data_IF_244958844063
#
_entry.id   IF_244958844063
#
_cell.length_a   1.000
_cell.length_b   1.000
_cell.length_c   1.000
_cell.angle_alpha   90.00
_cell.angle_beta   90.00
_cell.angle_gamma   90.00
#
_symmetry.space_group_name_H-M   'P 1'
#
loop_
_entity.id
_entity.type
_entity.pdbx_description
1 polymer ?
#
# COMPACT_ATOMS: atom_id res chain seq x y z
N UNK A 1 4.82 -23.40 -5.42
CA UNK A 1 5.63 -22.64 -4.36
C UNK A 1 6.08 -21.74 -4.70
N UNK A 2 6.04 -20.60 -3.63
CA UNK A 2 6.16 -19.01 -3.74
C UNK A 2 6.97 -18.44 -2.83
N UNK A 3 8.03 -17.50 -3.18
CA UNK A 3 7.96 -16.84 -1.95
C UNK A 3 7.19 -15.04 -2.68
N UNK A 4 7.42 -14.24 -1.45
CA UNK A 4 6.38 -13.19 -1.58
C UNK A 4 7.01 -12.25 -0.31
N UNK A 5 7.43 -10.57 -0.82
CA UNK A 5 6.73 -10.30 0.09
C UNK A 5 5.66 -9.56 0.58
N UNK A 6 5.05 -9.35 1.89
CA UNK A 6 4.38 -8.80 2.43
C UNK A 6 4.18 -7.78 3.18
N UNK A 7 3.63 -6.91 3.11
CA UNK A 7 3.68 -5.74 4.28
C UNK A 7 2.79 -5.06 5.28
N UNK A 8 2.77 -5.03 5.86
CA UNK A 8 2.20 -4.57 7.31
C UNK A 8 2.52 -3.28 7.99
N UNK A 9 1.61 -2.71 8.96
CA UNK A 9 2.04 -1.93 9.78
C UNK A 9 2.72 -2.29 10.99
N UNK A 10 4.25 -1.62 11.64
CA UNK A 10 5.47 -2.04 12.46
C UNK A 10 4.63 -2.69 13.62
N UNK A 11 3.73 -1.74 14.30
CA UNK A 11 3.36 -2.23 15.45
C UNK A 11 2.27 -3.56 15.23
N UNK A 12 2.01 -4.23 14.89
CA UNK A 12 0.85 -5.35 14.36
C UNK A 12 1.86 -6.43 13.53
N UNK A 13 3.20 -6.53 13.51
CA UNK A 13 4.05 -7.45 13.14
C UNK A 13 3.07 -8.61 12.97
N UNK A 14 2.93 -9.27 14.68
CA UNK A 14 2.86 -10.18 15.36
C UNK A 14 1.01 -10.93 14.80
N UNK A 15 0.17 -10.14 14.64
CA UNK A 15 -1.13 -9.60 13.59
C UNK A 15 -1.25 -10.24 12.50
N UNK A 16 -0.41 -9.36 12.02
CA UNK A 16 -0.35 -10.11 10.42
C UNK A 16 0.34 -11.53 10.24
N UNK A 17 1.31 -11.94 10.88
CA UNK A 17 1.89 -13.48 11.06
C UNK A 17 0.49 -14.37 11.23
N UNK A 18 -0.20 -13.98 12.25
CA UNK A 18 -1.42 -14.58 12.46
C UNK A 18 -2.98 -14.79 11.98
N UNK A 19 -2.68 -13.15 11.26
CA UNK A 19 -3.91 -13.37 9.88
C UNK A 19 -3.13 -14.21 8.67
N UNK A 20 -2.20 -14.72 8.41
CA UNK A 20 -1.40 -15.35 7.64
C UNK A 20 -1.64 -16.36 7.79
N UNK A 21 -1.17 -17.26 9.15
CA UNK A 21 -1.65 -18.56 9.87
C UNK A 21 -2.54 -18.96 9.36
N UNK A 22 -3.69 -18.30 10.09
CA UNK A 22 -4.70 -18.76 10.15
C UNK A 22 -5.50 -18.88 8.53
N UNK A 23 -5.24 -18.17 7.48
CA UNK A 23 -5.67 -18.48 6.05
C UNK A 23 -4.71 -19.40 5.51
N UNK A 24 -3.23 -19.86 5.60
CA UNK A 24 -2.06 -20.45 5.26
C UNK A 24 -1.79 -21.01 6.72
N UNK A 25 -1.53 -22.25 6.83
CA UNK A 25 -1.27 -23.23 7.63
C UNK A 25 0.25 -23.67 7.64
N UNK A 26 0.66 -23.78 6.48
CA UNK A 26 1.93 -24.21 5.86
C UNK A 26 2.92 -22.94 5.45
N UNK A 27 2.24 -21.61 5.57
CA UNK A 27 2.93 -20.39 5.12
C UNK A 27 4.01 -20.59 6.16
N UNK A 28 5.53 -19.96 5.43
CA UNK A 28 6.84 -19.77 6.50
C UNK A 28 6.84 -18.22 6.62
N UNK A 29 7.23 -17.77 7.81
CA UNK A 29 7.66 -16.22 7.68
C UNK A 29 9.61 -16.90 7.34
N UNK A 30 10.38 -16.65 5.91
CA UNK A 30 11.58 -16.85 6.20
C UNK A 30 12.39 -15.89 7.20
N UNK A 31 11.99 -14.70 6.83
CA UNK A 31 12.96 -12.93 7.68
C UNK A 31 12.25 -12.17 7.33
N UNK A 32 12.46 -11.52 8.55
CA UNK A 32 11.53 -9.90 8.47
C UNK A 32 13.02 -8.93 8.15
N UNK A 33 12.46 -8.49 6.97
CA UNK A 33 12.58 -7.37 6.54
C UNK A 33 13.49 -6.38 6.63
N UNK A 34 12.43 -5.54 7.53
CA UNK A 34 12.17 -4.32 7.41
C UNK A 34 10.63 -5.09 9.20
N UNK A 35 10.78 -3.87 10.08
CA UNK A 35 9.43 -3.47 10.87
C UNK A 35 8.05 -3.71 9.86
N UNK A 36 8.12 -3.48 8.67
CA UNK A 36 7.12 -3.52 8.00
C UNK A 36 6.72 -4.47 6.55
N UNK A 37 7.66 -5.23 6.72
CA UNK A 37 8.25 -6.41 5.38
C UNK A 37 8.13 -7.52 6.07
N UNK A 38 7.76 -8.48 5.40
CA UNK A 38 8.13 -9.89 5.49
C UNK A 38 8.57 -10.35 4.51
N UNK A 39 9.10 -11.49 4.38
CA UNK A 39 9.32 -12.06 3.90
C UNK A 39 9.19 -13.86 4.10
N UNK A 40 8.45 -14.06 3.14
CA UNK A 40 7.68 -15.42 3.18
C UNK A 40 7.64 -16.17 2.27
N UNK A 41 7.32 -17.40 2.53
CA UNK A 41 6.96 -18.67 1.37
C UNK A 41 5.60 -19.49 1.87
N UNK A 42 5.34 -19.65 0.65
CA UNK A 42 4.07 -20.44 0.37
C UNK A 42 4.35 -21.96 -0.14
N UNK A 43 3.48 -22.43 0.18
CA UNK A 43 3.71 -23.88 -0.51
C UNK A 43 2.80 -23.63 -2.48
N UNK A 44 1.86 -23.40 -1.88
CA UNK A 44 1.31 -22.93 -3.77
C UNK A 44 1.54 -21.83 -4.26
N UNK A 45 0.92 -21.40 -5.18
CA UNK A 45 1.49 -20.13 -6.50
C UNK A 45 1.12 -18.42 -5.70
N UNK A 46 1.34 -17.78 -6.07
CA UNK A 46 1.00 -16.73 -5.40
C UNK A 46 -0.37 -15.79 -5.44
N UNK A 47 -0.87 -16.81 -7.03
CA UNK A 47 -2.28 -16.29 -7.36
C UNK A 47 -3.21 -17.10 -5.80
N UNK A 48 -2.86 -18.30 -5.22
CA UNK A 48 -3.34 -19.10 -4.44
C UNK A 48 -3.23 -18.45 -3.14
N UNK A 49 -1.80 -17.98 -2.35
CA UNK A 49 -1.49 -17.02 -1.41
C UNK A 49 -2.75 -15.98 -1.31
N UNK A 50 -2.86 -15.01 -2.37
CA UNK A 50 -3.95 -13.99 -2.09
C UNK A 50 -5.62 -14.45 -2.15
N UNK A 51 -5.44 -15.18 -2.81
CA UNK A 51 -7.14 -15.93 -3.23
C UNK A 51 -8.11 -15.78 -1.74
N UNK A 52 -7.75 -16.05 -0.79
CA UNK A 52 -8.29 -15.32 0.54
C UNK A 52 -9.10 -14.33 0.68
N UNK A 53 -8.32 -13.31 0.26
CA UNK A 53 -8.61 -11.72 0.06
C UNK A 53 -9.16 -11.11 -0.66
N UNK A 54 -9.56 -12.11 -2.19
CA UNK A 54 -9.92 -11.57 -3.35
C UNK A 54 -11.43 -10.56 -3.06
N UNK A 55 -12.45 -10.86 -1.88
CA UNK A 55 -13.78 -10.68 -2.04
C UNK A 55 -13.42 -9.90 -0.13
N UNK A 56 -12.45 -9.96 0.37
CA UNK A 56 -12.44 -9.86 1.57
C UNK A 56 -11.33 -9.44 2.40
N UNK A 57 -10.57 -7.99 2.34
CA UNK A 57 -9.44 -7.37 2.54
C UNK A 57 -9.19 -8.07 3.87
N UNK A 58 -8.05 -8.32 4.27
CA UNK A 58 -7.21 -8.43 5.45
C UNK A 58 -6.80 -7.11 6.07
N UNK A 59 -7.06 -7.65 7.13
CA UNK A 59 -6.88 -6.48 8.20
C UNK A 59 -5.79 -5.81 8.65
N UNK A 60 -4.60 -6.50 8.78
CA UNK A 60 -3.78 -6.30 9.39
C UNK A 60 -2.36 -6.34 8.00
N UNK A 61 -2.63 -6.65 6.67
CA UNK A 61 -2.09 -7.34 5.39
C UNK A 61 -2.13 -5.63 4.73
N UNK A 62 -1.40 -5.20 4.52
CA UNK A 62 -1.46 -4.06 3.72
C UNK A 62 -1.21 -4.27 1.85
N UNK A 63 -0.30 -5.07 1.29
CA UNK A 63 -0.05 -5.41 0.27
C UNK A 63 1.39 -6.60 0.20
N UNK A 64 1.37 -7.19 -1.00
CA UNK A 64 1.93 -8.32 -1.31
C UNK A 64 2.33 -8.52 -3.09
N UNK A 65 3.46 -9.28 -3.02
CA UNK A 65 3.95 -9.18 -4.40
C UNK A 65 4.38 -10.35 -3.77
N UNK A 66 5.00 -10.65 -5.81
CA UNK A 66 5.86 -12.34 -5.42
C UNK A 66 6.89 -12.41 -5.84
N UNK A 67 8.54 -12.68 -4.72
CA UNK A 67 9.71 -12.90 -5.19
C UNK A 67 10.18 -13.63 -6.20
N UNK A 68 10.60 -13.44 -7.95
CA UNK A 68 11.10 -14.28 -8.53
C UNK A 68 12.35 -14.18 -8.09
N UNK A 69 13.22 -13.33 -7.64
CA UNK A 69 14.46 -13.14 -7.58
C UNK A 69 14.88 -12.36 -6.54
N UNK A 70 16.32 -12.48 -6.24
CA UNK A 70 17.00 -11.87 -4.97
C UNK A 70 18.14 -11.48 -5.21
N UNK A 71 18.52 -10.47 -5.95
CA UNK A 71 19.90 -9.45 -6.55
C UNK A 71 20.49 -8.86 -5.59
N UNK A 72 21.53 -9.47 -5.07
CA UNK A 72 22.62 -8.98 -4.36
C UNK A 72 22.84 -7.57 -5.12
N UNK A 73 23.14 -6.08 -4.55
CA UNK A 73 22.94 -5.21 -4.54
C UNK A 73 24.05 -4.70 -3.62
N UNK A 74 25.18 -4.34 -4.39
CA UNK A 74 26.49 -2.94 -3.68
C UNK A 74 26.81 -1.99 -3.85
N UNK A 75 25.47 -0.83 -3.92
CA UNK A 75 25.61 0.31 -4.20
C UNK A 75 25.89 0.49 -5.69
N UNK A 76 26.91 0.27 -6.46
CA UNK A 76 27.49 0.47 -7.94
C UNK A 76 26.59 1.15 -8.76
N UNK A 77 26.48 1.72 -10.00
CA UNK A 77 25.53 2.27 -11.08
C UNK A 77 25.35 0.63 -11.37
N UNK A 78 26.42 -0.56 -11.68
CA UNK A 78 25.61 -1.88 -12.41
C UNK A 78 24.62 -2.19 -11.51
N UNK A 79 24.34 -1.87 -10.08
CA UNK A 79 23.23 -2.16 -9.86
C UNK A 79 21.93 -1.95 -10.70
N UNK A 80 21.77 -0.46 -11.23
CA UNK A 80 20.82 -0.06 -11.69
C UNK A 80 20.51 -1.38 -13.05
N UNK A 81 21.45 -1.34 -13.97
CA UNK A 81 21.66 -2.31 -15.19
C UNK A 81 21.47 -3.56 -14.75
N UNK A 82 21.88 -4.05 -13.64
CA UNK A 82 21.45 -5.71 -13.46
C UNK A 82 19.91 -5.87 -13.04
N UNK A 83 19.14 -4.41 -12.25
CA UNK A 83 17.43 -4.47 -11.80
C UNK A 83 17.07 -4.50 -13.74
N UNK A 84 17.23 -3.69 -14.18
CA UNK A 84 16.76 -3.41 -15.52
C UNK A 84 16.88 -4.38 -16.26
N UNK A 85 17.81 -4.91 -16.62
CA UNK A 85 18.27 -6.64 -17.66
C UNK A 85 16.83 -7.63 -16.52
N UNK A 86 16.75 -7.95 -15.11
CA UNK A 86 16.33 -8.91 -14.94
C UNK A 86 15.12 -8.16 -14.95
N UNK A 87 14.41 -6.92 -14.80
CA UNK A 87 12.50 -6.64 -15.44
C UNK A 87 12.47 -7.07 -16.65
N UNK A 88 13.41 -7.35 -17.44
CA UNK A 88 13.04 -7.43 -19.01
C UNK A 88 13.01 -8.74 -19.19
N UNK A 89 13.80 -9.50 -18.35
CA UNK A 89 13.74 -11.10 -18.49
C UNK A 89 12.27 -11.36 -17.35
N UNK A 90 11.53 -11.12 -17.01
CA UNK A 90 10.72 -11.31 -15.99
C UNK A 90 9.51 -11.14 -16.63
N UNK A 91 9.54 -9.78 -17.84
CA UNK A 91 8.62 -9.46 -18.44
C UNK A 91 9.42 -8.97 -19.85
N UNK A 92 8.56 -9.08 -21.07
CA UNK A 92 9.05 -8.63 -22.50
C UNK A 92 7.89 -7.61 -22.78
N UNK A 93 6.51 -7.76 -22.07
CA UNK A 93 5.79 -7.07 -22.47
C UNK A 93 5.78 -6.37 -21.72
N UNK A 94 4.47 -5.28 -21.93
CA UNK A 94 4.08 -4.11 -21.05
C UNK A 94 3.58 -4.26 -19.42
N UNK A 95 4.08 -3.11 -18.01
CA UNK A 95 4.12 -3.53 -16.75
C UNK A 95 4.20 -2.17 -16.31
N UNK A 96 3.76 -2.19 -14.83
CA UNK A 96 4.25 -0.88 -13.95
C UNK A 96 4.99 -1.40 -13.22
N UNK A 97 5.73 -0.35 -13.12
CA UNK A 97 7.30 -0.19 -11.29
C UNK A 97 6.79 0.42 -10.33
N UNK A 98 7.04 -0.54 -9.36
CA UNK A 98 6.61 -0.12 -7.99
C UNK A 98 7.72 -0.83 -7.37
N UNK A 99 8.51 0.47 -6.68
CA UNK A 99 9.61 0.17 -6.43
C UNK A 99 9.67 0.93 -4.84
N UNK A 100 10.32 0.30 -3.74
CA UNK A 100 10.76 0.77 -2.78
C UNK A 100 11.59 0.23 -1.86
N UNK A 101 12.52 1.21 -1.34
CA UNK A 101 14.15 1.41 -0.53
C UNK A 101 13.79 1.29 1.01
N UNK A 102 14.29 0.42 1.65
CA UNK A 102 14.13 0.51 2.83
C UNK A 102 15.33 0.22 3.66
N UNK A 103 15.89 1.70 4.52
CA UNK A 103 17.36 1.68 4.95
C UNK A 103 18.06 2.23 3.72
N UNK A 104 19.18 2.40 3.65
CA UNK A 104 20.45 2.91 3.08
C UNK A 104 20.72 2.55 1.78
N UNK A 105 20.32 3.25 0.67
CA UNK A 105 20.90 2.58 -0.99
C UNK A 105 21.35 4.10 -1.70
N UNK A 106 22.32 4.38 -2.04
CA UNK A 106 23.60 5.11 -3.17
C UNK A 106 22.32 5.79 -3.87
N UNK A 107 21.32 4.71 -4.76
CA UNK A 107 20.41 5.68 -5.72
C UNK A 107 19.07 6.07 -5.64
N UNK A 108 18.30 7.17 -5.89
CA UNK A 108 17.31 6.82 -5.21
C UNK A 108 16.10 6.16 -5.89
N UNK A 109 14.94 6.70 -5.21
CA UNK A 109 13.51 5.54 -5.96
C UNK A 109 13.45 5.92 -6.82
N UNK A 110 13.40 7.12 -7.93
CA UNK A 110 13.05 7.38 -9.09
C UNK A 110 14.24 6.94 -10.00
N UNK A 111 15.30 6.63 -9.48
CA UNK A 111 16.73 6.70 -10.41
C UNK A 111 16.55 5.45 -10.72
N UNK A 112 15.77 4.47 -9.72
CA UNK A 112 15.56 2.98 -9.69
C UNK A 112 14.29 2.44 -10.84
N UNK A 113 13.37 3.12 -10.58
CA UNK A 113 12.10 2.88 -11.42
C UNK A 113 12.48 3.47 -12.65
N UNK A 114 13.22 4.85 -13.11
CA UNK A 114 13.83 5.11 -14.35
C UNK A 114 14.47 4.04 -15.23
N UNK A 115 15.60 3.49 -14.11
CA UNK A 115 16.60 2.82 -14.94
C UNK A 115 16.02 1.51 -15.52
N UNK A 116 14.75 0.82 -14.68
CA UNK A 116 13.50 0.14 -15.10
C UNK A 116 12.83 0.16 -16.30
N UNK A 117 12.44 1.37 -16.28
CA UNK A 117 11.39 2.08 -16.91
C UNK A 117 11.23 3.16 -17.07
N UNK A 118 11.73 4.05 -18.00
CA UNK A 118 11.71 5.58 -18.39
C UNK A 118 10.00 6.04 -18.58
N UNK A 119 8.74 5.13 -19.26
CA UNK A 119 8.01 6.04 -19.61
C UNK A 119 6.77 5.77 -18.05
N UNK A 120 7.10 4.89 -17.04
CA UNK A 120 5.87 4.51 -16.85
C UNK A 120 6.34 4.30 -15.18
N UNK A 121 6.85 5.67 -14.47
CA UNK A 121 7.13 5.90 -13.02
C UNK A 121 5.88 6.35 -12.40
N UNK A 122 5.21 5.59 -12.08
CA UNK A 122 4.15 5.62 -11.36
C UNK A 122 3.91 7.38 -10.30
N UNK A 123 2.82 8.30 -10.82
CA UNK A 123 2.20 9.62 -9.93
C UNK A 123 1.79 8.17 -8.75
N UNK A 124 2.00 9.01 -7.29
CA UNK A 124 1.75 8.70 -6.37
C UNK A 124 -0.10 8.16 -6.80
N UNK A 125 -0.66 9.12 -7.19
CA UNK A 125 -2.57 8.56 -7.74
C UNK A 125 -2.65 7.69 -8.11
N UNK A 126 -1.99 7.12 -9.72
CA UNK A 126 -2.45 6.05 -10.43
C UNK A 126 -2.59 5.06 -9.46
N UNK A 127 -3.34 4.44 -10.46
CA UNK A 127 -4.07 2.87 -9.80
C UNK A 127 -3.65 2.02 -10.96
N UNK A 128 -2.59 0.98 -10.27
CA UNK A 128 -2.17 0.24 -11.51
C UNK A 128 -3.38 -0.69 -11.98
N UNK A 129 -3.46 -0.87 -12.99
CA UNK A 129 -4.07 -1.58 -14.10
C UNK A 129 -3.19 -2.89 -15.15
N UNK A 130 -3.32 -4.26 -14.80
CA UNK A 130 -2.60 -5.19 -15.53
C UNK A 130 -1.40 -5.47 -14.95
N UNK A 131 -0.26 -5.81 -15.29
CA UNK A 131 1.05 -6.59 -14.50
C UNK A 131 2.16 -5.03 -13.78
N UNK A 132 2.46 -5.83 -12.99
CA UNK A 132 2.89 -5.08 -11.97
C UNK A 132 4.68 -5.73 -11.36
N UNK A 133 5.69 -5.12 -11.54
CA UNK A 133 6.82 -5.25 -11.15
C UNK A 133 7.13 -4.75 -10.18
N UNK A 134 6.78 -5.64 -9.26
CA UNK A 134 7.29 -5.26 -7.45
C UNK A 134 9.01 -5.01 -7.41
N UNK A 135 9.29 -3.97 -7.00
CA UNK A 135 10.75 -4.34 -6.33
C UNK A 135 10.88 -3.46 -4.50
N UNK A 136 11.63 -4.56 -3.42
CA UNK A 136 11.84 -3.77 -2.84
C UNK A 136 14.06 -3.94 -2.50
N UNK A 137 14.23 -2.67 -2.46
CA UNK A 137 15.78 -2.47 -1.85
C UNK A 137 15.51 -2.66 0.06
N UNK A 138 16.54 -3.73 0.49
CA UNK A 138 16.78 -3.64 1.72
C UNK A 138 17.80 -2.89 2.28
N UNK A 139 18.80 -2.22 1.40
CA UNK A 139 20.42 -1.60 1.18
C UNK A 139 21.30 -2.56 0.26
N UNK A 140 21.05 -3.50 0.48
CA UNK A 140 22.17 -5.18 0.00
C UNK A 140 21.43 -6.29 -0.92
N UNK A 141 20.01 -5.95 -0.98
CA UNK A 141 19.39 -6.71 -1.76
C UNK A 141 18.19 -6.40 -2.14
N UNK A 142 18.24 -6.28 -3.42
CA UNK A 142 16.38 -6.21 -4.43
C UNK A 142 15.60 -7.64 -4.29
N UNK A 143 14.64 -7.41 -3.83
CA UNK A 143 13.58 -8.38 -4.09
C UNK A 143 12.65 -8.02 -5.01
N UNK A 144 12.19 -9.07 -5.92
CA UNK A 144 11.51 -8.64 -6.97
C UNK A 144 11.12 -9.78 -7.67
N UNK A 145 9.76 -9.13 -8.35
CA UNK A 145 8.76 -9.97 -9.09
C UNK A 145 7.55 -9.49 -9.73
N UNK A 146 6.96 -10.09 -10.66
CA UNK A 146 5.68 -10.19 -11.26
C UNK A 146 4.42 -10.53 -11.08
N UNK A 147 3.43 -9.49 -11.08
CA UNK A 147 1.73 -10.14 -10.61
C UNK A 147 0.91 -9.24 -11.32
N UNK A 148 -0.20 -9.25 -11.55
CA UNK A 148 -1.55 -9.13 -11.43
C UNK A 148 -1.57 -7.67 -10.41
N UNK A 149 -2.05 -6.64 -10.67
CA UNK A 149 -2.10 -5.53 -9.70
C UNK A 149 -3.57 -6.00 -8.85
N UNK A 150 -4.69 -6.67 -9.58
CA UNK A 150 -5.66 -7.37 -8.60
C UNK A 150 -5.07 -8.46 -7.76
N UNK A 151 -4.13 -8.87 -7.77
CA UNK A 151 -3.63 -9.82 -6.42
C UNK A 151 -2.64 -9.17 -5.43
N UNK A 152 -2.67 -8.01 -5.46
CA UNK A 152 -1.52 -7.38 -4.81
C UNK A 152 -1.70 -7.11 -3.35
N UNK A 153 -3.21 -7.44 -3.06
CA UNK A 153 -4.11 -6.95 -1.84
C UNK A 153 -4.82 -5.35 -2.14
N UNK A 154 -3.64 -4.36 -2.41
CA UNK A 154 -3.54 -2.87 -2.84
C UNK A 154 -2.80 -2.41 -3.92
N UNK A 155 -3.55 -1.55 -4.62
CA UNK A 155 -3.12 -1.07 -5.97
C UNK A 155 -1.70 -0.57 -5.46
N UNK A 156 -2.14 0.39 -4.42
CA UNK A 156 -0.94 1.40 -3.67
C UNK A 156 0.26 0.84 -3.54
N UNK A 157 1.52 1.19 -3.68
CA UNK A 157 2.68 0.52 -3.44
C UNK A 157 2.87 0.53 -1.57
N UNK A 158 3.29 -0.49 -1.65
CA UNK A 158 2.82 -1.01 -0.06
C UNK A 158 2.04 -0.76 1.20
N UNK A 159 0.71 -0.59 -0.39
CA UNK A 159 -0.58 -0.45 0.47
C UNK A 159 -0.85 0.85 1.52
N UNK A 160 -0.40 1.92 1.32
CA UNK A 160 -0.33 3.52 1.59
C UNK A 160 -1.29 3.98 0.30
N UNK A 161 -2.61 4.67 0.74
CA UNK A 161 -3.11 5.05 -0.39
C UNK A 161 -2.56 6.77 -0.59
N UNK A 162 -2.07 7.76 -1.09
CA UNK A 162 -1.64 8.86 -1.54
C UNK A 162 -2.81 9.42 -1.34
N UNK A 163 -2.82 10.49 -0.70
CA UNK A 163 -3.98 11.70 -0.70
C UNK A 163 -2.98 13.04 -0.83
N UNK A 164 -3.74 14.16 -1.27
CA UNK A 164 -2.84 15.24 -1.20
C UNK A 164 -4.38 16.27 -1.18
N UNK A 165 -5.57 16.05 -0.71
CA UNK A 165 -6.11 16.53 -0.48
C UNK A 165 -6.41 17.14 1.08
N UNK A 166 -5.88 18.46 1.38
CA UNK A 166 -5.85 19.21 2.38
C UNK A 166 -6.13 18.84 3.79
N UNK A 167 -6.33 17.83 4.56
CA UNK A 167 -7.40 18.05 6.03
C UNK A 167 -6.41 19.11 7.39
N UNK A 168 -7.37 19.13 8.04
CA UNK A 168 -6.92 19.80 9.42
C UNK A 168 -5.92 18.85 10.55
N UNK A 169 -6.41 17.87 10.18
CA UNK A 169 -5.20 16.69 11.05
C UNK A 169 -5.20 15.42 10.36
N UNK A 170 -4.28 14.25 10.88
CA UNK A 170 -4.06 13.08 9.94
C UNK A 170 -5.42 12.24 10.44
N UNK A 171 -6.25 12.48 11.04
CA UNK A 171 -7.80 11.79 11.31
C UNK A 171 -8.57 11.96 9.86
N UNK A 172 -8.65 13.25 9.52
CA UNK A 172 -9.25 13.37 8.19
C UNK A 172 -8.27 12.37 6.87
N UNK A 173 -7.16 12.18 6.61
CA UNK A 173 -6.63 11.43 5.90
C UNK A 173 -7.11 9.85 5.95
N UNK A 174 -7.43 9.71 7.41
CA UNK A 174 -8.37 7.71 7.60
C UNK A 174 -9.44 8.28 7.30
N UNK A 175 -10.23 9.01 6.89
CA UNK A 175 -11.88 9.30 6.48
C UNK A 175 -11.64 8.97 5.16
N UNK A 176 -10.67 9.77 4.17
CA UNK A 176 -10.33 9.62 2.71
C UNK A 176 -9.82 8.63 2.09
N UNK A 177 -9.07 7.65 3.47
CA UNK A 177 -8.53 6.30 2.99
C UNK A 177 -9.80 5.17 3.13
N UNK A 178 -10.36 5.71 4.34
CA UNK A 178 -11.47 4.53 4.63
C UNK A 178 -12.99 4.75 3.81
N UNK A 179 -12.98 5.85 3.04
CA UNK A 179 -14.18 5.97 1.59
C UNK A 179 -13.19 5.05 0.56
N UNK A 180 -12.20 5.48 0.10
CA UNK A 180 -11.59 4.76 -0.64
C UNK A 180 -11.74 3.52 -0.69
N UNK A 181 -11.40 3.03 0.34
CA UNK A 181 -10.93 1.32 0.70
C UNK A 181 -11.94 0.34 0.69
N UNK A 182 -13.30 1.31 1.15
CA UNK A 182 -14.61 0.63 1.08
C UNK A 182 -15.57 0.95 0.10
N UNK A 183 -15.23 1.57 -0.87
CA UNK A 183 -16.02 2.35 -1.52
C UNK A 183 -17.06 2.68 -1.49
N UNK A 184 -17.21 3.62 -0.20
CA UNK A 184 -18.36 4.38 0.06
C UNK A 184 -18.68 5.52 -0.21
N UNK A 185 -19.78 5.44 -1.41
CA UNK A 185 -20.17 6.35 -2.19
C UNK A 185 -21.25 7.61 -1.28
N UNK A 186 -20.70 8.29 -0.77
CA UNK A 186 -21.32 9.76 -0.12
C UNK A 186 -21.95 10.92 -1.27
N UNK A 187 -23.39 10.88 -1.47
CA UNK A 187 -24.44 11.80 -2.00
C UNK A 187 -24.40 13.09 -1.12
N UNK A 188 -24.28 13.87 -2.34
CA UNK A 188 -24.83 15.33 -1.74
C UNK A 188 -26.09 15.28 -0.78
N UNK A 189 -26.00 15.88 0.50
CA UNK A 189 -27.38 16.11 1.01
C UNK A 189 -28.01 14.63 1.82
N UNK A 190 -26.98 13.94 2.13
CA UNK A 190 -26.60 12.39 2.73
C UNK A 190 -26.71 13.24 4.39
N UNK A 191 -27.27 12.41 4.92
CA UNK A 191 -27.28 13.10 6.81
C UNK A 191 -26.30 11.69 7.12
N UNK A 192 -24.99 12.27 8.18
CA UNK A 192 -23.82 11.67 8.49
C UNK A 192 -24.33 12.07 10.31
N UNK A 193 -23.48 11.02 11.05
CA UNK A 193 -23.36 11.00 12.77
C UNK A 193 -21.56 10.85 13.19
N UNK A 194 -21.05 11.82 13.22
CA UNK A 194 -19.73 11.78 13.46
C UNK A 194 -19.78 11.82 15.30
N UNK A 195 -19.56 10.56 15.46
CA UNK A 195 -19.03 10.19 17.00
C UNK A 195 -17.79 11.09 17.27
N UNK A 196 -17.49 11.66 18.83
CA UNK A 196 -16.16 11.98 18.73
C UNK A 196 -15.53 12.82 18.25
N UNK A 197 -16.37 13.78 16.75
CA UNK A 197 -16.10 14.40 16.23
C UNK A 197 -15.02 15.74 16.14
N UNK A 198 -14.48 16.05 17.64
CA UNK A 198 -13.60 16.62 17.66
C UNK A 198 -12.58 16.52 17.41
N UNK A 199 -11.62 17.39 16.73
CA UNK A 199 -11.73 18.66 16.90
C UNK A 199 -12.33 18.90 15.47
N UNK A 200 -12.95 17.92 14.74
CA UNK A 200 -14.08 17.86 13.38
C UNK A 200 -13.23 17.51 12.00
N UNK A 201 -12.01 16.67 11.80
CA UNK A 201 -11.21 16.07 10.74
C UNK A 201 -12.37 15.58 9.67
N UNK A 202 -13.20 14.39 10.69
CA UNK A 202 -14.12 13.49 10.18
C UNK A 202 -14.94 14.52 8.97
N UNK A 203 -15.88 15.31 10.13
CA UNK A 203 -16.69 16.55 10.02
C UNK A 203 -16.30 17.27 8.94
N UNK A 204 -14.89 17.75 8.72
CA UNK A 204 -15.08 18.64 7.52
C UNK A 204 -14.84 17.88 6.13
N UNK A 205 -14.04 16.84 6.43
CA UNK A 205 -14.23 15.96 4.99
C UNK A 205 -15.27 15.21 4.51
N UNK A 206 -16.69 15.50 5.07
CA UNK A 206 -18.02 15.02 5.12
C UNK A 206 -18.69 16.17 4.86
N UNK A 207 -18.36 17.65 5.27
CA UNK A 207 -19.03 18.71 4.94
C UNK A 207 -18.81 19.12 3.47
N UNK A 208 -17.05 19.22 3.00
CA UNK A 208 -17.09 19.59 1.96
C UNK A 208 -17.53 18.47 0.98
N UNK A 209 -17.82 17.41 1.03
CA UNK A 209 -18.93 16.30 0.42
C UNK A 209 -20.25 16.67 0.38
N UNK A 210 -20.57 17.37 0.79
CA UNK A 210 -21.75 17.88 0.97
C UNK A 210 -22.77 17.06 1.92
N UNK A 211 -22.62 16.68 2.85
CA UNK A 211 -23.29 15.92 3.54
C UNK A 211 -23.48 16.75 5.03
N UNK A 212 -25.15 16.58 5.23
CA UNK A 212 -25.19 17.13 6.31
C UNK A 212 -24.80 16.56 8.10
N UNK A 213 -23.76 17.07 9.00
CA UNK A 213 -23.54 16.12 10.11
C UNK A 213 -23.85 16.34 11.33
N UNK A 214 -24.14 15.68 11.93
CA UNK A 214 -24.32 15.66 13.55
C UNK A 214 -22.80 15.49 14.03
N UNK A 215 -22.21 16.70 14.35
CA UNK A 215 -21.29 15.78 15.20
C UNK A 215 -21.41 16.03 16.53
N UNK A 216 -21.19 14.87 17.38
CA UNK A 216 -21.49 14.70 18.82
C UNK A 216 -19.80 14.84 19.41
N UNK A 217 -19.59 16.01 20.20
CA UNK A 217 -17.73 15.64 20.75
C UNK A 217 -18.08 16.58 22.35
N UNK A 218 -17.31 16.30 23.67
CA UNK A 218 -17.65 17.09 24.59
C UNK A 218 -16.19 18.03 24.56
N UNK A 219 -15.43 18.02 23.77
CA UNK A 219 -14.32 18.69 23.22
C UNK A 219 -14.65 19.83 22.08
N UNK A 220 -14.18 21.03 21.85
CA UNK A 220 -14.49 22.22 20.90
C UNK A 220 -14.16 21.62 19.67
N UNK A 221 -15.55 21.56 18.53
CA UNK A 221 -14.87 21.88 17.10
C UNK A 221 -13.91 22.99 16.75
N UNK A 222 -13.35 22.70 15.77
CA UNK A 222 -12.92 24.20 14.84
C UNK A 222 -13.74 25.17 14.51
N UNK A 223 -13.31 26.43 15.02
CA UNK A 223 -14.15 27.17 15.00
C UNK A 223 -15.06 27.49 13.68
N UNK A 224 -14.23 27.35 12.28
CA UNK A 224 -14.95 27.07 11.25
C UNK A 224 -16.05 25.93 10.62
N UNK A 225 -16.04 25.03 11.59
CA UNK A 225 -17.09 24.01 11.82
C UNK A 225 -17.60 24.52 12.31
N UNK A 226 -17.75 25.33 13.77
CA UNK A 226 -18.70 25.83 14.36
C UNK A 226 -19.89 26.86 13.18
N UNK A 227 -19.04 27.53 13.02
CA UNK A 227 -19.84 28.82 11.88
C UNK A 227 -20.63 28.26 10.86
N UNK A 228 -20.33 26.84 10.32
CA UNK A 228 -20.65 26.00 9.47
C UNK A 228 -22.32 26.06 9.39
N UNK A 229 -23.42 26.14 8.75
CA UNK A 229 -24.65 26.20 8.28
C UNK A 229 -25.17 24.52 8.80
N UNK A 230 -24.27 23.70 8.39
CA UNK A 230 -24.97 22.83 8.59
C UNK A 230 -24.13 21.20 7.54
#
# INVERSE_FOLDING_TARGET
MTHAIVTCSEYFTELALNELHRQHKHLTCIRQISPQHLFIRHPASFGQLTKPWKNKLPIYLHHAFPVHKSIPLDGSLADLTRLREHALELCSDDFMVQARIVGEYPHTLLSVAQSIRRDHIFASNDVPNGRVLSLLIDGRCAYTGISWAAQNLSPYNGGALPSDEPVPNRAGLKMIEALATFGIQLRSSDHALDLGAAPGAWTEVLRRRGLRVTAVAPQEMYTWLQADPG
#
